data_IF_743045739621
#
_entry.id   IF_743045739621
#
_cell.length_a   1.000
_cell.length_b   1.000
_cell.length_c   1.000
_cell.angle_alpha   90.00
_cell.angle_beta   90.00
_cell.angle_gamma   90.00
#
_symmetry.space_group_name_H-M   'P 1'
#
loop_
_entity.id
_entity.type
_entity.pdbx_description
1 polymer ?
#
# COMPACT_ATOMS: atom_id res chain seq x y z
N UNK A 1 23.54 25.55 -31.57
CA UNK A 1 23.84 25.61 -30.39
C UNK A 1 23.16 24.66 -29.18
N UNK A 2 23.00 23.43 -29.18
CA UNK A 2 22.12 22.92 -28.77
C UNK A 2 22.54 21.69 -27.54
N UNK A 3 24.10 21.42 -27.50
CA UNK A 3 24.45 20.67 -27.06
C UNK A 3 24.99 20.73 -25.20
N UNK A 4 24.22 21.66 -24.57
CA UNK A 4 24.58 22.22 -23.26
C UNK A 4 23.76 22.18 -22.42
N UNK A 5 22.29 21.75 -22.91
CA UNK A 5 21.16 20.84 -21.76
C UNK A 5 21.45 19.40 -21.94
N UNK A 6 21.84 19.01 -22.24
CA UNK A 6 22.26 17.40 -22.53
C UNK A 6 22.67 16.47 -21.27
N UNK A 7 24.16 18.03 -21.10
CA UNK A 7 24.93 17.60 -20.51
C UNK A 7 24.52 17.23 -18.41
N UNK A 8 23.62 18.19 -18.78
CA UNK A 8 23.34 19.06 -17.17
C UNK A 8 22.22 17.62 -17.18
N UNK A 9 21.35 16.97 -17.88
CA UNK A 9 20.53 16.25 -17.75
C UNK A 9 21.23 14.91 -17.07
N UNK A 10 22.06 14.26 -18.43
CA UNK A 10 22.84 13.14 -18.19
C UNK A 10 23.92 13.39 -16.75
N UNK A 11 24.29 14.30 -16.28
CA UNK A 11 24.92 14.79 -15.10
C UNK A 11 23.42 14.28 -13.71
N UNK A 12 22.70 14.75 -13.72
CA UNK A 12 21.14 14.69 -12.67
C UNK A 12 20.95 13.64 -12.60
N UNK A 13 21.22 12.69 -14.16
CA UNK A 13 20.51 11.63 -13.75
C UNK A 13 21.33 10.79 -13.24
N UNK A 14 22.55 10.11 -13.70
CA UNK A 14 24.24 10.21 -12.71
C UNK A 14 23.86 9.67 -11.51
N UNK A 15 23.86 11.02 -11.27
CA UNK A 15 23.44 11.46 -9.60
C UNK A 15 22.74 11.14 -8.79
N UNK A 16 21.64 11.11 -9.07
CA UNK A 16 20.46 10.20 -8.99
C UNK A 16 20.78 8.73 -8.75
N UNK A 17 21.11 8.25 -10.10
CA UNK A 17 21.34 6.91 -10.10
C UNK A 17 22.48 6.28 -9.07
N UNK A 18 23.74 7.07 -8.74
CA UNK A 18 24.57 6.95 -7.79
C UNK A 18 23.65 7.07 -6.19
N UNK A 19 22.99 7.97 -6.06
CA UNK A 19 22.44 8.61 -4.72
C UNK A 19 21.13 7.05 -4.52
N UNK A 20 20.85 6.44 -5.71
CA UNK A 20 19.78 5.15 -5.58
C UNK A 20 21.18 3.96 -5.01
N UNK A 21 21.84 3.77 -5.40
CA UNK A 21 23.19 2.86 -4.85
C UNK A 21 23.90 2.97 -3.36
N UNK A 22 23.28 4.25 -2.79
CA UNK A 22 23.61 4.60 -1.71
C UNK A 22 22.41 3.88 -0.20
N UNK A 23 21.27 3.91 -1.16
CA UNK A 23 19.83 3.34 -0.40
C UNK A 23 19.95 1.73 -0.15
N UNK A 24 20.82 1.01 -1.23
CA UNK A 24 21.03 -0.45 -0.80
C UNK A 24 21.28 -1.21 0.71
N UNK A 25 21.26 0.06 1.58
CA UNK A 25 21.61 -0.84 3.28
C UNK A 25 20.55 -1.73 3.32
N UNK A 26 21.09 -2.24 3.98
CA UNK A 26 20.01 -3.90 4.95
C UNK A 26 18.42 -2.87 5.13
N UNK A 27 17.28 -2.55 4.59
CA UNK A 27 16.46 -1.94 4.68
C UNK A 27 15.12 -3.31 4.89
N UNK A 28 14.96 -3.17 6.61
CA UNK A 28 13.70 -4.25 6.72
C UNK A 28 12.43 -4.12 5.67
N UNK A 29 11.77 -5.11 5.30
CA UNK A 29 10.66 -5.03 4.64
C UNK A 29 9.82 -4.52 4.86
N UNK A 30 9.40 -4.36 6.41
CA UNK A 30 8.26 -3.02 6.51
C UNK A 30 8.85 -1.83 6.23
N UNK A 31 10.35 -1.43 6.96
CA UNK A 31 10.51 0.05 6.21
C UNK A 31 10.39 0.43 5.10
N UNK A 32 10.98 0.00 3.95
CA UNK A 32 10.77 -0.30 2.58
C UNK A 32 9.34 -0.25 2.66
N UNK A 33 8.38 -1.34 2.40
CA UNK A 33 6.93 -0.86 2.37
C UNK A 33 6.51 0.51 2.78
N UNK A 34 6.80 0.39 4.50
CA UNK A 34 6.12 1.86 5.06
C UNK A 34 6.64 3.33 3.88
N UNK A 35 7.88 3.24 3.67
CA UNK A 35 8.79 4.08 2.77
C UNK A 35 8.03 4.28 1.61
N UNK A 36 7.76 3.51 1.06
CA UNK A 36 7.43 3.26 -0.23
C UNK A 36 5.74 3.69 -0.25
N UNK A 37 5.19 2.99 0.50
CA UNK A 37 3.64 3.24 1.02
C UNK A 37 3.01 5.00 1.39
N UNK A 38 4.34 5.26 2.12
CA UNK A 38 3.86 6.66 2.81
C UNK A 38 4.26 8.10 1.22
N UNK A 39 5.55 7.63 0.64
CA UNK A 39 5.43 8.16 -0.73
C UNK A 39 4.67 8.22 -1.66
N UNK A 40 4.20 7.38 -2.11
CA UNK A 40 2.43 7.07 -2.94
C UNK A 40 1.31 7.61 -2.39
N UNK A 41 1.56 7.15 -1.38
CA UNK A 41 0.20 7.60 -0.51
C UNK A 41 0.34 9.31 -0.92
N UNK A 42 1.20 9.85 -0.03
CA UNK A 42 1.36 11.72 -0.49
C UNK A 42 1.32 12.08 -1.94
N UNK A 43 1.36 11.26 -2.67
CA UNK A 43 1.35 11.47 -4.36
C UNK A 43 0.00 11.68 -4.53
N UNK A 44 -0.81 10.62 -4.14
CA UNK A 44 -2.21 10.50 -4.37
C UNK A 44 -3.07 11.13 -3.35
N UNK A 45 -2.49 11.75 -2.15
CA UNK A 45 -3.02 12.30 -1.47
C UNK A 45 -3.54 14.00 -1.69
N UNK A 46 -1.77 14.26 -2.47
CA UNK A 46 -1.60 15.51 -2.88
C UNK A 46 -2.60 15.82 -4.07
N UNK A 47 -2.88 14.94 -4.46
CA UNK A 47 -3.36 15.02 -6.24
C UNK A 47 -4.94 15.28 -6.17
N UNK A 48 -5.41 14.65 -5.05
CA UNK A 48 -6.92 15.04 -4.72
C UNK A 48 -7.16 16.05 -3.97
N UNK A 49 -6.82 16.07 -2.73
CA UNK A 49 -6.77 16.90 -1.53
C UNK A 49 -5.65 18.48 -2.46
N UNK A 50 -5.11 18.75 -3.24
CA UNK A 50 -4.47 19.74 -3.37
C UNK A 50 -4.00 20.82 -2.08
N UNK A 51 -3.70 19.95 -1.12
CA UNK A 51 -3.06 20.53 -0.15
C UNK A 51 -1.92 19.20 0.44
N UNK A 52 -1.74 19.98 1.58
CA UNK A 52 -0.50 19.82 2.74
C UNK A 52 -1.05 18.46 2.96
N UNK A 53 -2.54 18.84 4.16
CA UNK A 53 -2.77 18.24 4.72
C UNK A 53 -3.54 16.43 4.02
N UNK A 54 -4.23 16.77 2.57
CA UNK A 54 -4.33 15.84 1.82
C UNK A 54 -2.95 15.15 1.88
N UNK A 55 -1.57 15.70 1.43
CA UNK A 55 -0.18 14.73 1.31
C UNK A 55 -0.18 14.14 2.33
N UNK A 56 -0.04 14.57 3.78
CA UNK A 56 0.45 13.92 4.94
C UNK A 56 -0.72 12.78 5.78
N UNK A 57 -2.13 13.28 5.33
CA UNK A 57 -3.12 11.51 5.34
C UNK A 57 -2.85 10.67 4.76
N UNK A 58 -2.82 10.93 3.32
CA UNK A 58 -2.01 9.81 2.03
C UNK A 58 -1.05 9.25 2.84
N UNK A 59 0.37 9.88 3.07
CA UNK A 59 1.61 9.81 3.16
C UNK A 59 1.10 8.53 4.56
N UNK A 60 0.39 9.13 5.43
CA UNK A 60 0.05 8.16 6.80
C UNK A 60 -0.33 6.36 6.79
N UNK A 61 -1.41 6.88 5.53
CA UNK A 61 -2.41 5.61 5.68
C UNK A 61 -1.59 4.90 4.65
N UNK A 62 -0.87 5.42 3.53
CA UNK A 62 -0.29 4.16 2.67
C UNK A 62 1.23 4.07 3.66
N UNK A 63 1.83 4.60 4.43
CA UNK A 63 2.64 4.29 5.53
C UNK A 63 2.86 2.82 6.00
N UNK A 64 1.75 3.25 6.74
CA UNK A 64 0.67 2.65 7.75
C UNK A 64 0.31 1.07 6.58
N UNK A 65 -0.54 1.07 5.82
CA UNK A 65 -0.49 0.07 4.91
C UNK A 65 0.40 -0.66 4.62
N UNK A 66 1.61 -0.31 3.77
CA UNK A 66 2.90 -0.48 3.80
C UNK A 66 3.68 -1.33 4.12
N UNK A 67 3.66 -1.07 5.72
CA UNK A 67 3.89 -1.67 6.77
C UNK A 67 3.44 -2.86 7.34
N UNK A 68 1.90 -2.31 7.35
CA UNK A 68 1.50 -3.74 7.77
C UNK A 68 1.64 -5.34 6.09
N UNK A 69 1.10 -4.45 5.26
CA UNK A 69 1.21 -5.65 4.29
C UNK A 69 2.58 -6.23 3.88
N UNK A 70 3.54 -5.30 4.28
CA UNK A 70 5.36 -5.80 3.79
C UNK A 70 6.14 -6.05 5.19
N UNK A 71 5.52 -5.78 6.20
CA UNK A 71 6.43 -6.62 7.35
C UNK A 71 5.61 -7.75 8.14
N UNK A 72 4.44 -7.18 8.40
CA UNK A 72 3.27 -7.57 9.57
C UNK A 72 2.78 -8.90 9.34
N UNK A 73 2.07 -8.78 7.75
CA UNK A 73 1.10 -9.99 7.35
C UNK A 73 1.95 -11.17 6.52
N UNK A 74 1.76 -12.33 7.14
CA UNK A 74 2.62 -13.60 6.48
C UNK A 74 1.46 -14.25 5.20
N UNK A 75 1.85 -15.63 4.87
CA UNK A 75 1.06 -16.15 4.01
C UNK A 75 -0.42 -16.65 4.21
N UNK A 76 -0.82 -16.62 5.59
CA UNK A 76 -1.69 -17.16 6.00
C UNK A 76 -2.73 -15.67 6.22
N UNK A 77 -2.32 -14.86 6.47
CA UNK A 77 -3.08 -13.19 6.74
C UNK A 77 -3.28 -12.76 5.58
N UNK A 78 -2.26 -12.70 4.21
CA UNK A 78 -2.50 -12.64 2.92
C UNK A 78 -3.86 -13.40 2.25
N UNK A 79 -3.73 -14.86 2.95
CA UNK A 79 -4.73 -15.57 2.30
C UNK A 79 -6.25 -15.50 2.86
N UNK A 80 -6.11 -14.83 4.08
CA UNK A 80 -7.59 -14.66 4.73
C UNK A 80 -7.48 -13.16 4.37
N UNK A 81 -7.09 -11.95 4.01
CA UNK A 81 -7.39 -11.56 3.17
C UNK A 81 -7.87 -11.30 1.53
N UNK A 82 -7.28 -12.38 1.15
CA UNK A 82 -7.53 -12.45 -0.45
C UNK A 82 -9.09 -13.26 -0.14
N UNK A 83 -9.46 -14.32 0.71
CA UNK A 83 -10.41 -15.07 1.08
C UNK A 83 -11.30 -13.93 1.66
N UNK A 84 -11.76 -12.83 2.11
CA UNK A 84 -12.65 -11.44 2.09
C UNK A 84 -12.84 -10.69 1.23
N UNK A 85 -11.62 -10.59 0.33
CA UNK A 85 -11.85 -9.74 -0.48
C UNK A 85 -12.77 -10.50 -1.98
N UNK A 86 -12.46 -11.85 -1.87
CA UNK A 86 -13.08 -12.56 -2.47
C UNK A 86 -14.48 -12.80 -2.51
N UNK A 87 -14.87 -13.48 -1.44
CA UNK A 87 -15.97 -14.27 -0.95
C UNK A 87 -17.15 -13.83 0.47
N UNK A 88 -15.90 -12.63 1.09
CA UNK A 88 -16.80 -12.23 2.48
C UNK A 88 -18.11 -11.07 1.51
N UNK A 89 -19.34 -11.32 2.13
CA UNK A 89 -20.16 -10.47 1.94
C UNK A 89 -20.54 -8.98 2.53
N UNK A 90 -20.30 -7.75 1.87
CA UNK A 90 -20.49 -6.30 1.74
C UNK A 90 -20.63 -6.00 3.37
N UNK A 91 -20.06 -5.15 3.50
CA UNK A 91 -20.52 -4.77 5.21
C UNK A 91 -20.46 -5.56 6.27
N UNK A 92 -19.82 -7.05 6.19
CA UNK A 92 -19.64 -8.32 7.29
C UNK A 92 -18.20 -8.14 7.71
N UNK A 93 -18.18 -7.76 8.83
CA UNK A 93 -16.40 -7.81 9.49
C UNK A 93 -16.33 -9.52 9.93
N UNK A 94 -15.21 -9.46 9.23
CA UNK A 94 -14.29 -11.32 9.13
C UNK A 94 -13.18 -10.75 10.13
N UNK A 95 -12.97 -11.49 11.25
CA UNK A 95 -11.84 -11.53 12.06
C UNK A 95 -11.11 -12.68 12.18
N UNK A 96 -9.70 -12.85 12.32
CA UNK A 96 -8.94 -14.10 12.72
C UNK A 96 -7.78 -13.55 13.61
N UNK A 97 -7.32 -14.56 14.16
CA UNK A 97 -5.89 -14.55 15.12
C UNK A 97 -4.81 -15.38 14.25
N UNK A 98 -4.08 -14.93 13.99
CA UNK A 98 -2.58 -16.04 12.98
C UNK A 98 -2.13 -16.41 14.13
N UNK A 99 -2.36 -18.01 13.94
CA UNK A 99 -1.36 -18.32 14.50
C UNK A 99 -0.52 -18.54 14.55
N UNK A 100 0.94 -18.33 14.19
CA UNK A 100 2.39 -18.02 13.95
C UNK A 100 2.44 -16.85 15.07
N UNK A 101 2.10 -15.66 14.25
CA UNK A 101 2.33 -14.21 14.68
C UNK A 101 1.71 -13.99 16.35
N UNK A 102 0.49 -14.28 15.74
CA UNK A 102 -0.25 -14.40 17.61
C UNK A 102 -1.21 -12.66 17.09
N UNK A 103 -0.92 -12.03 15.74
CA UNK A 103 -1.68 -11.12 15.46
C UNK A 103 -3.25 -10.77 15.23
N UNK A 104 -3.99 -9.93 15.45
CA UNK A 104 -5.71 -10.01 15.32
C UNK A 104 -5.12 -8.98 14.37
N UNK A 105 -6.81 -9.77 13.41
CA UNK A 105 -7.49 -8.58 12.21
C UNK A 105 -8.49 -8.71 12.29
N UNK A 106 -9.36 -7.79 12.17
CA UNK A 106 -10.06 -7.69 11.76
C UNK A 106 -11.02 -6.59 10.42
N UNK A 107 -11.18 -7.20 9.54
CA UNK A 107 -11.92 -6.81 8.03
C UNK A 107 -13.17 -6.53 7.37
N UNK A 108 -13.46 -5.62 6.94
CA UNK A 108 -14.96 -5.18 6.98
C UNK A 108 -15.18 -4.65 4.91
N UNK A 109 -15.14 -5.74 4.46
CA UNK A 109 -15.07 -5.12 2.66
C UNK A 109 -16.16 -3.95 2.29
N UNK A 110 -16.33 -3.10 1.95
CA UNK A 110 -17.25 -2.23 0.83
C UNK A 110 -18.04 -3.21 -0.41
N UNK A 111 -18.90 -2.81 -0.81
CA UNK A 111 -19.24 -3.73 -2.36
C UNK A 111 -17.92 -3.52 -3.37
N UNK A 112 -18.05 -4.21 -4.40
CA UNK A 112 -17.13 -4.61 -5.37
C UNK A 112 -17.80 -3.21 -6.55
N UNK A 113 -16.93 -2.70 -7.27
CA UNK A 113 -17.22 -1.47 -8.17
C UNK A 113 -16.04 -1.49 -9.32
N UNK A 114 -16.97 -1.32 -10.63
CA UNK A 114 -16.33 -1.49 -11.35
C UNK A 114 -15.40 0.39 -11.56
N UNK A 115 -14.02 0.44 -12.36
CA UNK A 115 -13.66 1.40 -12.97
C UNK A 115 -13.88 1.93 -14.38
N UNK A 116 -13.73 2.75 -14.53
CA UNK A 116 -13.70 3.45 -16.08
C UNK A 116 -12.89 2.61 -16.60
N UNK A 117 -11.55 2.08 -16.63
CA UNK A 117 -10.59 1.34 -16.87
C UNK A 117 -11.30 -0.33 -17.68
N UNK A 118 -12.45 -1.18 -16.90
CA UNK A 118 -13.20 -2.18 -17.17
C UNK A 118 -12.37 -2.44 -15.48
N UNK A 119 -12.08 -2.25 -14.99
CA UNK A 119 -11.44 -3.39 -13.81
C UNK A 119 -11.82 -2.96 -12.74
N UNK A 120 -12.36 -3.84 -12.02
CA UNK A 120 -12.90 -4.51 -11.26
C UNK A 120 -12.20 -3.92 -9.77
N UNK A 121 -12.79 -3.49 -8.63
CA UNK A 121 -12.08 -3.33 -7.45
C UNK A 121 -13.42 -3.39 -6.23
N UNK A 122 -12.44 -3.13 -5.60
CA UNK A 122 -13.20 -3.31 -4.10
C UNK A 122 -12.14 -3.01 -2.47
N UNK A 123 -13.14 -1.98 -1.95
CA UNK A 123 -12.37 -1.33 -0.70
C UNK A 123 -12.43 -1.87 0.41
N UNK A 124 -11.75 -2.41 1.59
CA UNK A 124 -11.59 -2.95 2.68
C UNK A 124 -11.25 -2.18 3.62
N UNK A 125 -11.75 -1.74 5.07
CA UNK A 125 -11.51 -1.03 6.17
C UNK A 125 -10.77 -2.25 6.53
N UNK A 126 -9.88 -2.49 7.43
CA UNK A 126 -8.33 -3.77 8.13
C UNK A 126 -7.78 -2.73 9.24
N UNK A 127 -8.87 -3.62 10.47
CA UNK A 127 -8.20 -3.31 11.78
C UNK A 127 -6.90 -4.25 12.11
N UNK A 128 -5.71 -3.81 12.42
CA UNK A 128 -4.12 -4.78 12.45
C UNK A 128 -3.93 -4.57 13.63
N UNK A 129 -3.43 -5.30 14.74
CA UNK A 129 -2.74 -5.12 15.98
C UNK A 129 -1.04 -5.17 15.32
N UNK A 130 -0.72 -3.55 15.74
CA UNK A 130 0.69 -2.96 15.36
C UNK A 130 1.40 -2.54 16.66
N UNK A 131 2.13 -3.32 17.35
CA UNK A 131 3.07 -2.74 18.33
C UNK A 131 1.43 -2.66 19.32
N UNK A 132 0.88 -3.73 19.37
CA UNK A 132 0.05 -4.35 20.64
C UNK A 132 -1.49 -3.08 20.64
N UNK A 133 -1.25 -2.32 19.61
CA UNK A 133 -2.26 -1.10 19.39
C UNK A 133 -3.22 -1.54 18.25
N UNK A 134 -4.22 -1.75 17.96
CA UNK A 134 -5.30 -1.73 16.90
C UNK A 134 -5.25 -0.33 16.21
N UNK A 135 -4.64 -0.48 14.49
CA UNK A 135 -4.23 0.41 14.47
C UNK A 135 -5.30 -0.03 12.39
N UNK A 136 -6.19 1.47 12.00
CA UNK A 136 -7.05 1.26 11.18
C UNK A 136 -6.47 1.63 10.05
N UNK A 137 -6.74 0.72 8.98
CA UNK A 137 -6.27 1.18 7.64
C UNK A 137 -7.32 0.63 6.34
N UNK A 138 -7.40 1.76 5.42
CA UNK A 138 -8.08 1.83 4.19
C UNK A 138 -7.40 1.11 3.47
N UNK A 139 -7.81 -0.12 2.37
CA UNK A 139 -7.15 -0.67 1.33
C UNK A 139 -7.88 -1.14 0.06
N UNK A 140 -7.87 -0.86 -1.08
CA UNK A 140 -8.30 -0.91 -2.50
C UNK A 140 -7.31 -1.95 -2.89
N UNK A 141 -8.07 -3.22 -3.01
CA UNK A 141 -7.27 -3.91 -4.04
C UNK A 141 -8.34 -4.39 -5.27
N UNK A 142 -7.73 -4.55 -6.13
CA UNK A 142 -8.69 -4.25 -7.86
C UNK A 142 -7.98 -5.99 -8.17
N UNK A 143 -8.80 -6.26 -8.96
CA UNK A 143 -8.75 -7.63 -10.25
C UNK A 143 -7.61 -7.27 -11.39
N UNK A 144 -6.42 -8.03 -11.15
CA UNK A 144 -5.64 -7.97 -12.15
C UNK A 144 -6.06 -9.12 -13.24
N UNK A 145 -5.62 -9.15 -14.52
CA UNK A 145 -5.74 -9.54 -15.87
C UNK A 145 -6.19 -11.51 -15.90
N UNK A 146 -5.47 -11.76 -14.51
CA UNK A 146 -5.78 -13.06 -13.83
C UNK A 146 -6.92 -13.12 -13.39
N UNK A 147 -7.78 -12.43 -12.71
CA UNK A 147 -8.66 -12.17 -12.02
C UNK A 147 -8.39 -12.13 -10.18
N UNK A 148 -6.91 -11.96 -10.13
CA UNK A 148 -6.40 -12.19 -8.78
C UNK A 148 -6.57 -10.43 -8.35
N UNK A 149 -7.00 -10.55 -6.91
CA UNK A 149 -6.69 -9.60 -5.89
C UNK A 149 -5.37 -8.67 -5.64
N UNK A 150 -5.21 -7.82 -5.94
CA UNK A 150 -3.41 -6.62 -5.85
C UNK A 150 -4.21 -5.63 -5.53
N UNK A 151 -3.78 -5.35 -3.96
CA UNK A 151 -3.49 -4.34 -2.96
C UNK A 151 -2.94 -3.07 -3.79
N UNK A 152 -3.91 -1.92 -4.32
CA UNK A 152 -3.39 -0.86 -4.55
C UNK A 152 -2.45 -0.20 -3.47
N UNK A 153 -0.71 0.42 -3.32
CA UNK A 153 -0.45 0.77 -3.08
C UNK A 153 -0.12 2.28 -3.20
#
# INVERSE_FOLDING_TARGET
MQKKHGWKIIAAAIIFMLAISGCATNTSKGTSGAAIGAATGAIAGQAIGRNTTGTLIGAAVGGLLGYIVGNEMDKFDQAQLNQVYESSPSHQRTQWVNPDSKRTYAVTPKPAYTQPSGQVCREAEILATVDGRPEKVVSTACRDNEGRWVIQK
#
